data_IF_329284429000
#
_entry.id   IF_329284429000
#
_cell.length_a   1.000
_cell.length_b   1.000
_cell.length_c   1.000
_cell.angle_alpha   90.00
_cell.angle_beta   90.00
_cell.angle_gamma   90.00
#
_symmetry.space_group_name_H-M   'P 1'
#
loop_
_entity.id
_entity.type
_entity.pdbx_description
1 polymer ?
#
# COMPACT_ATOMS: atom_id res chain seq x y z
N UNK A 1 10.33 -15.08 42.68
CA UNK A 1 10.28 -14.00 41.44
C UNK A 1 11.49 -13.62 40.48
N UNK A 2 12.73 -14.09 40.89
CA UNK A 2 13.71 -13.26 40.09
C UNK A 2 13.36 -14.77 38.94
N UNK A 3 13.67 -16.29 39.48
CA UNK A 3 13.41 -16.89 38.47
C UNK A 3 12.33 -17.06 37.79
N UNK A 4 11.23 -16.50 37.70
CA UNK A 4 10.14 -16.17 37.11
C UNK A 4 10.26 -15.45 35.76
N UNK A 5 10.89 -14.34 36.66
CA UNK A 5 11.77 -13.20 35.33
C UNK A 5 12.56 -13.49 34.56
N UNK A 6 13.24 -14.78 34.83
CA UNK A 6 14.38 -15.25 34.01
C UNK A 6 13.78 -16.19 33.40
N UNK A 7 12.60 -17.49 33.61
CA UNK A 7 12.09 -18.20 32.82
C UNK A 7 11.50 -17.06 31.62
N UNK A 8 10.48 -16.62 32.24
CA UNK A 8 10.07 -15.31 31.31
C UNK A 8 10.72 -14.94 30.00
N UNK A 9 11.54 -14.35 30.15
CA UNK A 9 12.68 -13.44 29.58
C UNK A 9 13.37 -14.65 28.55
N UNK A 10 13.68 -16.18 29.12
CA UNK A 10 14.01 -17.05 27.87
C UNK A 10 12.86 -17.47 27.12
N UNK A 11 11.73 -17.46 27.47
CA UNK A 11 10.55 -18.22 26.36
C UNK A 11 10.06 -17.04 25.68
N UNK A 12 10.53 -15.57 25.87
CA UNK A 12 10.18 -14.68 25.31
C UNK A 12 11.03 -14.13 24.11
N UNK A 13 12.19 -14.66 24.24
CA UNK A 13 13.85 -14.73 23.52
C UNK A 13 13.95 -16.04 22.56
N UNK A 14 12.82 -17.08 22.57
CA UNK A 14 13.10 -18.47 22.24
C UNK A 14 11.52 -17.97 21.35
N UNK A 15 10.69 -17.32 21.58
CA UNK A 15 9.70 -16.97 20.54
C UNK A 15 9.97 -16.15 19.74
N UNK A 16 10.67 -15.03 19.75
CA UNK A 16 11.32 -14.45 19.06
C UNK A 16 12.49 -14.75 18.00
N UNK A 17 13.15 -15.79 18.60
CA UNK A 17 13.95 -16.01 17.65
C UNK A 17 13.42 -17.19 16.67
N UNK A 18 12.25 -17.65 17.24
CA UNK A 18 11.70 -18.49 16.47
C UNK A 18 10.08 -17.81 15.34
N UNK A 19 9.62 -16.81 15.65
CA UNK A 19 9.24 -15.98 14.62
C UNK A 19 10.25 -15.41 13.79
N UNK A 20 11.48 -14.92 14.05
CA UNK A 20 11.98 -14.37 13.18
C UNK A 20 12.48 -15.35 12.11
N UNK A 21 12.94 -17.00 12.41
CA UNK A 21 13.25 -17.88 11.36
C UNK A 21 12.42 -17.61 10.63
N UNK A 22 11.17 -18.28 10.80
CA UNK A 22 9.55 -18.17 10.32
C UNK A 22 9.70 -17.32 9.37
N UNK A 23 9.79 -16.27 9.75
CA UNK A 23 9.91 -14.95 8.87
C UNK A 23 11.20 -15.07 7.73
N UNK A 24 11.96 -14.94 8.06
CA UNK A 24 13.26 -15.58 6.97
C UNK A 24 12.86 -17.06 5.92
N UNK A 25 12.14 -17.89 6.78
CA UNK A 25 11.75 -18.64 5.88
C UNK A 25 11.02 -18.47 4.61
N UNK A 26 9.57 -17.75 4.99
CA UNK A 26 8.73 -17.27 3.97
C UNK A 26 8.73 -16.34 3.51
N UNK A 27 10.27 -15.31 3.86
CA UNK A 27 10.76 -14.46 2.49
C UNK A 27 11.91 -15.20 1.83
N UNK A 28 12.43 -16.32 2.37
CA UNK A 28 13.26 -16.85 1.64
C UNK A 28 12.36 -17.72 0.10
N UNK A 29 11.64 -18.38 0.86
CA UNK A 29 10.44 -19.07 0.11
C UNK A 29 9.57 -18.43 -1.11
N UNK A 30 9.42 -16.79 -0.86
CA UNK A 30 8.84 -16.10 -1.57
C UNK A 30 8.82 -16.06 -3.07
N UNK A 31 8.49 -16.23 -3.83
CA UNK A 31 8.81 -16.15 -5.37
C UNK A 31 9.41 -14.34 -5.65
N UNK A 32 10.43 -14.43 -6.36
CA UNK A 32 11.47 -13.06 -7.35
C UNK A 32 10.42 -12.21 -8.02
N UNK A 33 9.29 -13.01 -8.55
CA UNK A 33 8.62 -12.02 -9.52
C UNK A 33 7.66 -11.31 -8.25
N UNK A 34 7.00 -12.17 -6.90
CA UNK A 34 6.14 -11.37 -6.47
C UNK A 34 6.84 -10.27 -5.25
N UNK A 35 8.29 -10.55 -5.07
CA UNK A 35 9.34 -9.52 -4.27
C UNK A 35 9.05 -8.21 -5.56
N UNK A 36 9.39 -8.25 -6.49
CA UNK A 36 9.80 -7.15 -7.81
C UNK A 36 8.45 -7.02 -8.22
N UNK A 37 6.95 -7.05 -8.21
CA UNK A 37 6.10 -6.66 -7.86
C UNK A 37 5.92 -5.37 -6.41
N UNK A 38 6.18 -6.32 -5.91
CA UNK A 38 6.42 -5.08 -3.95
C UNK A 38 7.34 -4.13 -4.09
N UNK A 39 8.34 -4.22 -4.93
CA UNK A 39 9.09 -3.26 -4.91
C UNK A 39 8.45 -1.88 -6.08
N UNK A 40 7.74 -2.39 -7.07
CA UNK A 40 7.26 -2.01 -8.06
C UNK A 40 5.93 -0.98 -7.65
N UNK A 41 5.30 -1.45 -6.60
CA UNK A 41 3.92 -1.28 -6.05
C UNK A 41 4.57 -0.22 -4.68
N UNK A 42 5.57 -0.44 -4.23
CA UNK A 42 5.85 0.94 -3.35
C UNK A 42 6.51 1.94 -3.84
N UNK A 43 7.46 1.98 -5.24
CA UNK A 43 7.76 3.13 -6.30
C UNK A 43 6.36 3.81 -6.42
N UNK A 44 4.96 3.40 -6.88
CA UNK A 44 3.76 3.51 -7.67
C UNK A 44 3.34 4.48 -6.07
N UNK A 45 2.90 3.32 -4.62
CA UNK A 45 2.64 4.78 -3.81
C UNK A 45 3.46 5.33 -3.42
N UNK A 46 4.72 5.78 -3.04
CA UNK A 46 5.56 6.78 -2.77
C UNK A 46 5.60 7.80 -3.93
N UNK A 47 5.92 7.65 -5.00
CA UNK A 47 6.02 8.40 -6.23
C UNK A 47 5.30 8.88 -6.64
N UNK A 48 3.97 8.29 -6.88
CA UNK A 48 3.23 8.46 -7.86
C UNK A 48 1.53 8.67 -6.69
N UNK A 49 1.84 8.37 -5.75
CA UNK A 49 0.24 8.18 -4.91
C UNK A 49 -0.70 7.82 -5.18
N UNK A 50 -0.46 6.52 -5.61
CA UNK A 50 -1.45 5.79 -6.46
C UNK A 50 -2.71 4.99 -5.23
N UNK A 51 -3.70 4.52 -6.15
CA UNK A 51 -4.77 3.81 -5.05
C UNK A 51 -4.95 2.21 -5.06
N UNK A 52 -4.64 1.65 -4.06
CA UNK A 52 -4.17 0.14 -4.52
C UNK A 52 -4.88 -0.80 -5.47
N UNK A 53 -6.25 0.06 -6.09
CA UNK A 53 -6.60 -0.94 -7.46
C UNK A 53 -6.12 -0.36 -8.37
N UNK A 54 -5.94 1.33 -8.59
CA UNK A 54 -4.81 1.42 -9.23
C UNK A 54 -3.42 0.95 -9.27
N UNK A 55 -2.81 0.42 -8.83
CA UNK A 55 -1.60 0.02 -8.14
C UNK A 55 -1.39 -1.51 -8.97
N UNK A 56 -2.52 -2.15 -8.45
CA UNK A 56 -2.57 -3.62 -8.72
C UNK A 56 -3.22 -3.81 -10.01
N UNK A 57 -3.74 -2.89 -10.86
CA UNK A 57 -4.18 -1.99 -12.65
C UNK A 57 -2.48 -2.40 -13.27
N UNK A 58 -1.86 -1.31 -12.71
CA UNK A 58 -0.94 -0.78 -13.44
C UNK A 58 0.22 -2.64 -13.10
N UNK A 59 0.45 -2.94 -12.32
CA UNK A 59 1.20 -4.29 -11.82
C UNK A 59 0.47 -5.22 -13.12
N UNK A 60 -0.46 -5.29 -13.45
CA UNK A 60 -1.00 -6.65 -14.45
C UNK A 60 -1.30 -6.10 -15.87
N UNK A 61 -1.54 -4.75 -16.00
CA UNK A 61 -1.43 -4.41 -17.11
C UNK A 61 -0.22 -5.22 -18.33
N UNK A 62 -0.46 -5.61 -19.21
CA UNK A 62 0.23 -5.69 -20.54
C UNK A 62 1.11 -4.55 -20.60
N UNK A 63 0.20 -3.29 -20.89
CA UNK A 63 0.77 -2.19 -21.21
C UNK A 63 1.78 -1.16 -20.10
N UNK A 64 1.47 -2.36 -19.02
CA UNK A 64 2.48 -1.44 -17.43
C UNK A 64 3.25 -2.27 -17.43
N UNK A 65 3.40 -3.06 -16.08
CA UNK A 65 4.41 -3.83 -15.36
C UNK A 65 4.34 -5.47 -16.28
N UNK A 66 3.21 -6.12 -16.43
CA UNK A 66 2.45 -7.52 -17.06
C UNK A 66 2.98 -8.50 -15.89
N UNK A 67 3.03 -7.72 -14.69
CA UNK A 67 3.07 -9.49 -13.42
C UNK A 67 1.81 -10.10 -13.66
N UNK A 68 1.16 -11.16 -13.42
CA UNK A 68 0.59 -12.21 -12.49
C UNK A 68 -0.18 -11.33 -11.59
N UNK A 69 -1.85 -12.31 -11.58
CA UNK A 69 -2.94 -11.48 -10.56
C UNK A 69 -1.64 -11.85 -9.44
N UNK A 70 -1.83 -12.95 -9.49
CA UNK A 70 -1.27 -13.50 -8.09
C UNK A 70 0.30 -12.38 -7.60
N UNK A 71 0.92 -12.21 -8.26
CA UNK A 71 2.19 -11.83 -8.03
C UNK A 71 1.50 -9.65 -7.74
N UNK A 72 0.49 -9.54 -8.81
CA UNK A 72 0.09 -8.33 -7.56
C UNK A 72 -0.55 -8.05 -7.16
N UNK A 73 -1.53 -8.98 -6.44
CA UNK A 73 -2.00 -9.44 -5.41
C UNK A 73 -1.40 -9.27 -4.27
N UNK A 74 -0.30 -10.26 -4.51
CA UNK A 74 0.73 -10.26 -3.21
C UNK A 74 1.39 -8.95 -3.14
N UNK A 75 1.51 -8.04 -3.80
CA UNK A 75 2.19 -6.99 -3.64
C UNK A 75 1.44 -5.88 -3.09
N UNK A 76 0.04 -5.85 -3.27
CA UNK A 76 -1.10 -4.94 -2.93
C UNK A 76 -1.20 -5.49 -0.95
N UNK A 77 -1.06 -6.66 -1.07
CA UNK A 77 -1.42 -7.04 0.49
C UNK A 77 -0.44 -6.72 1.04
N UNK A 78 1.01 -6.69 0.80
CA UNK A 78 2.03 -6.76 1.96
C UNK A 78 2.40 -5.34 1.81
N UNK A 79 1.88 -4.52 1.11
CA UNK A 79 2.47 -2.94 1.03
C UNK A 79 1.75 -2.43 2.14
N UNK A 80 2.80 -1.72 2.71
CA UNK A 80 1.93 -1.29 4.16
C UNK A 80 2.20 0.53 3.86
N UNK A 81 1.20 1.04 2.79
CA UNK A 81 0.49 1.99 2.32
C UNK A 81 -0.46 2.54 2.40
N UNK A 82 -0.30 4.05 2.96
CA UNK A 82 -1.41 5.29 3.57
C UNK A 82 -2.41 5.25 2.35
N UNK A 83 -3.04 4.99 1.99
CA UNK A 83 -3.89 5.13 0.70
C UNK A 83 -4.72 6.76 1.31
N UNK A 84 -5.04 6.92 2.50
CA UNK A 84 -5.69 7.91 2.69
C UNK A 84 -4.44 9.16 2.74
N UNK A 85 -3.58 9.21 2.95
CA UNK A 85 -2.27 10.27 2.36
C UNK A 85 -2.13 10.41 0.82
N UNK A 86 -2.02 9.08 -0.06
CA UNK A 86 -2.21 8.95 -1.03
C UNK A 86 -3.04 9.91 -1.99
N UNK A 87 -4.60 9.25 -1.33
CA UNK A 87 -5.43 10.05 -2.06
C UNK A 87 -5.67 11.74 -1.54
N UNK A 88 -4.93 11.58 -0.61
CA UNK A 88 -4.78 13.20 -0.58
C UNK A 88 -3.82 14.29 -1.18
N UNK A 89 -2.78 13.47 -0.90
CA UNK A 89 -1.75 14.21 -2.36
C UNK A 89 -1.99 14.44 -3.58
N UNK A 90 -2.66 12.96 -4.12
CA UNK A 90 -3.89 13.47 -5.45
C UNK A 90 -4.42 14.56 -5.52
N UNK A 91 -5.30 14.54 -4.11
CA UNK A 91 -6.17 15.88 -4.08
C UNK A 91 -5.72 17.17 -4.61
N UNK A 92 -4.35 17.30 -3.33
CA UNK A 92 -3.68 18.91 -3.59
C UNK A 92 -2.93 19.18 -5.05
N UNK A 93 -2.77 18.09 -5.59
CA UNK A 93 -2.50 18.16 -6.99
C UNK A 93 -3.29 18.94 -7.86
N UNK A 94 -4.95 17.95 -7.82
CA UNK A 94 -6.05 18.43 -8.48
C UNK A 94 -6.41 19.74 -8.13
N UNK A 95 -6.24 20.51 -7.04
CA UNK A 95 -6.74 21.71 -6.48
C UNK A 95 -5.55 22.81 -7.04
N UNK A 96 -4.50 22.74 -6.36
CA UNK A 96 -3.43 23.09 -6.84
C UNK A 96 -2.99 23.37 -8.63
N UNK A 97 -2.83 22.20 -9.14
CA UNK A 97 -2.38 21.95 -10.66
C UNK A 97 -3.83 22.15 -11.85
N UNK A 98 -4.68 21.97 -11.70
CA UNK A 98 -5.72 21.48 -12.57
C UNK A 98 -7.26 22.88 -12.22
N UNK A 99 -6.80 23.48 -10.57
CA UNK A 99 -7.92 24.31 -10.69
C UNK A 99 -9.59 23.52 -10.72
N UNK A 100 -9.27 22.38 -9.39
CA UNK A 100 -10.31 21.60 -9.26
C UNK A 100 -11.73 21.91 -8.59
N UNK A 101 -12.62 21.86 -8.20
CA UNK A 101 -13.41 22.06 -7.18
C UNK A 101 -13.42 20.88 -6.56
N UNK A 102 -13.77 20.73 -4.92
CA UNK A 102 -13.83 19.52 -4.21
C UNK A 102 -14.38 18.34 -4.53
N UNK A 103 -16.02 18.93 -5.18
CA UNK A 103 -16.83 17.90 -5.72
C UNK A 103 -16.06 17.10 -7.02
N UNK A 104 -15.52 17.87 -8.16
CA UNK A 104 -14.99 17.18 -8.81
C UNK A 104 -14.16 16.52 -8.83
N UNK A 105 -13.17 16.65 -7.76
CA UNK A 105 -11.87 16.05 -6.92
C UNK A 105 -12.41 14.22 -6.68
N UNK A 106 -13.42 14.87 -6.08
CA UNK A 106 -14.14 13.57 -4.84
C UNK A 106 -14.67 12.04 -6.09
N UNK A 107 -15.21 13.25 -7.53
CA UNK A 107 -15.57 11.84 -8.62
C UNK A 107 -14.37 11.66 -9.39
N UNK A 108 -13.40 12.50 -9.34
CA UNK A 108 -12.06 11.99 -9.95
C UNK A 108 -10.90 11.12 -9.33
N UNK A 109 -11.63 10.59 -8.07
CA UNK A 109 -10.64 9.97 -6.99
C UNK A 109 -11.53 8.74 -6.97
N UNK A 110 -12.30 8.73 -7.05
CA UNK A 110 -13.44 7.62 -6.77
C UNK A 110 -13.89 6.67 -8.78
N UNK A 111 -13.36 7.89 -9.21
CA UNK A 111 -13.45 7.05 -11.15
C UNK A 111 -12.99 5.74 -11.35
N UNK A 112 -13.90 4.41 -11.74
CA UNK A 112 -12.94 3.65 -12.15
C UNK A 112 -12.40 3.93 -13.77
N UNK A 113 -12.60 5.04 -14.14
CA UNK A 113 -11.53 5.83 -15.21
C UNK A 113 -10.52 6.25 -14.88
N UNK A 114 -11.14 6.92 -13.52
CA UNK A 114 -9.72 7.67 -12.57
C UNK A 114 -9.13 7.59 -11.75
N UNK A 115 -8.87 7.40 -10.57
CA UNK A 115 -7.60 7.03 -9.65
C UNK A 115 -8.56 5.89 -8.77
N UNK A 116 -9.58 5.23 -8.75
CA UNK A 116 -9.77 4.09 -8.62
C UNK A 116 -10.20 4.25 -6.92
N UNK A 117 -9.43 4.91 -5.84
CA UNK A 117 -9.82 5.14 -4.51
C UNK A 117 -11.04 4.59 -4.01
N UNK A 118 -11.11 4.13 -3.05
CA UNK A 118 -12.32 4.43 -2.22
C UNK A 118 -12.93 5.45 -1.64
N UNK A 119 -14.71 5.71 -2.00
CA UNK A 119 -14.87 6.54 -0.89
C UNK A 119 -14.73 7.23 0.24
N UNK A 120 -14.52 6.02 1.51
CA UNK A 120 -13.96 6.93 2.96
C UNK A 120 -12.68 7.15 2.39
N UNK A 121 -11.87 7.18 1.41
CA UNK A 121 -9.83 7.82 1.33
C UNK A 121 -10.57 8.93 0.51
N UNK A 122 -11.11 8.74 -0.67
CA UNK A 122 -11.64 9.65 -1.43
C UNK A 122 -12.66 11.43 -0.16
N UNK A 123 -12.93 11.00 0.60
CA UNK A 123 -13.85 11.71 1.50
C UNK A 123 -13.00 12.30 2.42
N UNK A 124 -11.65 11.43 3.40
CA UNK A 124 -10.51 11.53 3.66
C UNK A 124 -9.73 12.74 3.53
N UNK A 125 -9.68 12.70 1.89
CA UNK A 125 -8.94 13.17 1.43
C UNK A 125 -9.44 14.89 0.81
N UNK A 126 -10.99 15.27 0.57
CA UNK A 126 -11.40 16.11 0.38
C UNK A 126 -11.70 16.64 1.60
N UNK A 127 -11.61 16.22 2.71
CA UNK A 127 -12.04 16.88 4.10
C UNK A 127 -10.71 17.28 4.33
N UNK A 128 -9.78 17.67 4.14
CA UNK A 128 -8.41 17.49 4.28
C UNK A 128 -7.60 18.77 3.67
N UNK A 129 -8.31 19.10 2.46
CA UNK A 129 -7.71 20.07 1.83
C UNK A 129 -7.95 21.55 1.99
N UNK A 130 -7.19 22.21 1.55
CA UNK A 130 -7.15 23.61 1.70
C UNK A 130 -8.68 23.92 1.84
N UNK A 131 -8.78 25.30 2.06
CA UNK A 131 -10.51 25.52 1.66
C UNK A 131 -10.09 27.10 0.78
#
# INVERSE_FOLDING_TARGET
AKADAEAKAKADAEAKAKADAEAKAKEAATPIEYKNALKKAQSYSNMMHMSKAGIYDQLTSDMGEGFSAEAAQYAVDNLNADYNKNALETAKSYQSHMAMSKDSIYDQLTSSYGEKFTAEEAQYAVNNLPA
#
